data_IF_160342155098
#
_entry.id   IF_160342155098
#
_cell.length_a   1.000
_cell.length_b   1.000
_cell.length_c   1.000
_cell.angle_alpha   90.00
_cell.angle_beta   90.00
_cell.angle_gamma   90.00
#
_symmetry.space_group_name_H-M   'P 1'
#
loop_
_entity.id
_entity.type
_entity.pdbx_description
1 polymer ?
#
# COMPACT_ATOMS: atom_id res chain seq x y z
N UNK A 1 39.28 29.86 -14.35
CA UNK A 1 38.74 30.70 -15.16
C UNK A 1 37.20 30.12 -15.38
N UNK A 2 36.77 31.54 -14.67
CA UNK A 2 34.82 30.66 -14.45
C UNK A 2 34.65 30.86 -15.89
N UNK A 3 33.73 29.43 -15.98
CA UNK A 3 33.28 29.45 -16.94
C UNK A 3 31.60 30.81 -17.54
N UNK A 4 31.39 31.48 -18.31
CA UNK A 4 30.75 32.59 -18.61
C UNK A 4 29.32 31.67 -18.33
N UNK A 5 28.35 31.78 -17.67
CA UNK A 5 27.21 31.69 -17.10
C UNK A 5 26.19 32.18 -18.22
N UNK A 6 26.00 31.48 -19.47
CA UNK A 6 25.24 31.98 -20.05
C UNK A 6 23.68 32.46 -19.16
N UNK A 7 23.97 33.40 -18.99
CA UNK A 7 22.85 34.52 -18.50
C UNK A 7 21.40 34.47 -19.38
N UNK A 8 20.73 33.35 -19.30
CA UNK A 8 19.65 32.77 -20.43
C UNK A 8 18.67 34.09 -20.61
N UNK A 9 18.59 35.23 -20.76
CA UNK A 9 17.73 36.25 -20.65
C UNK A 9 16.46 35.89 -21.05
N UNK A 10 15.58 36.28 -20.46
CA UNK A 10 14.08 35.69 -21.10
C UNK A 10 13.78 35.72 -22.29
N UNK A 11 13.05 35.20 -23.24
CA UNK A 11 13.54 34.97 -24.47
C UNK A 11 12.38 36.58 -25.18
N UNK A 12 11.23 36.89 -24.50
CA UNK A 12 10.74 37.84 -24.37
C UNK A 12 11.41 39.40 -24.27
N UNK A 13 12.36 39.53 -22.92
CA UNK A 13 13.05 40.50 -23.46
C UNK A 13 14.12 40.55 -24.64
N UNK A 14 14.30 39.80 -25.16
CA UNK A 14 15.19 39.89 -26.53
C UNK A 14 14.41 40.41 -27.89
N UNK A 15 13.02 39.26 -27.84
CA UNK A 15 11.96 40.32 -28.63
C UNK A 15 11.68 41.65 -28.77
N UNK A 16 11.68 41.79 -26.99
CA UNK A 16 11.67 43.70 -26.56
C UNK A 16 12.40 44.39 -27.41
N UNK A 17 13.63 43.86 -27.44
CA UNK A 17 15.06 44.87 -27.86
C UNK A 17 14.71 45.22 -29.34
N UNK A 18 14.73 43.42 -29.84
CA UNK A 18 14.14 43.68 -31.30
C UNK A 18 13.43 44.53 -32.07
N UNK A 19 12.21 44.60 -31.40
CA UNK A 19 11.08 45.56 -31.47
C UNK A 19 11.10 47.12 -30.94
N UNK A 20 12.20 47.11 -30.32
CA UNK A 20 12.25 48.90 -29.90
C UNK A 20 13.23 49.51 -30.78
N UNK A 21 14.16 48.49 -31.36
CA UNK A 21 15.29 48.51 -32.25
C UNK A 21 15.17 48.63 -33.85
N UNK A 22 13.38 48.29 -33.98
CA UNK A 22 12.99 48.39 -35.32
C UNK A 22 13.70 46.84 -36.25
N UNK A 23 14.37 46.09 -35.73
CA UNK A 23 14.39 44.64 -36.04
C UNK A 23 13.54 43.66 -36.31
N UNK A 24 12.27 44.13 -35.78
CA UNK A 24 11.52 42.92 -36.24
C UNK A 24 10.04 44.05 -35.87
N UNK A 25 8.75 43.56 -36.45
CA UNK A 25 7.36 43.46 -36.19
C UNK A 25 7.04 43.18 -34.86
N UNK A 26 6.44 43.98 -33.97
CA UNK A 26 5.70 43.14 -32.49
C UNK A 26 4.78 42.46 -32.67
N UNK A 27 5.02 41.07 -32.51
CA UNK A 27 4.74 39.66 -32.63
C UNK A 27 3.23 40.20 -31.34
N UNK A 28 1.94 39.23 -31.67
CA UNK A 28 0.68 39.57 -31.18
C UNK A 28 0.58 39.27 -29.68
N UNK A 29 1.82 37.94 -29.06
CA UNK A 29 1.58 37.44 -27.86
C UNK A 29 2.42 38.28 -27.23
N UNK A 30 3.22 39.00 -27.81
CA UNK A 30 4.02 40.01 -26.68
C UNK A 30 3.58 40.98 -25.51
N UNK A 31 2.37 41.25 -26.06
CA UNK A 31 1.65 42.65 -24.99
C UNK A 31 0.75 41.61 -23.84
N UNK A 32 1.08 39.77 -24.54
CA UNK A 32 -0.08 38.75 -23.12
C UNK A 32 1.48 38.40 -22.47
N UNK A 33 2.31 38.48 -22.60
CA UNK A 33 3.49 38.48 -21.53
C UNK A 33 3.55 39.55 -20.81
N UNK A 34 3.34 40.99 -21.35
CA UNK A 34 3.34 41.96 -20.06
C UNK A 34 2.58 41.78 -19.05
N UNK A 35 1.27 41.18 -19.75
CA UNK A 35 0.01 41.07 -19.07
C UNK A 35 0.00 40.06 -18.27
N UNK A 36 0.93 38.68 -18.15
CA UNK A 36 0.66 37.51 -17.39
C UNK A 36 2.43 37.39 -17.74
N UNK A 37 3.17 37.76 -16.93
CA UNK A 37 4.75 37.71 -16.87
C UNK A 37 4.59 36.26 -16.47
N UNK A 38 5.65 35.20 -17.05
CA UNK A 38 6.24 34.12 -16.35
C UNK A 38 6.71 34.15 -14.71
N UNK A 39 5.97 33.31 -14.41
CA UNK A 39 6.75 33.22 -12.61
C UNK A 39 8.34 33.60 -12.59
N UNK A 40 9.05 33.72 -11.58
CA UNK A 40 10.00 34.05 -11.25
C UNK A 40 10.89 32.67 -11.06
N UNK A 41 11.85 32.59 -11.63
CA UNK A 41 12.74 30.87 -11.22
C UNK A 41 12.47 31.05 -9.98
N UNK A 42 12.58 29.72 -9.09
CA UNK A 42 12.49 29.42 -7.96
C UNK A 42 14.11 30.35 -7.89
N UNK A 43 14.48 30.51 -6.38
CA UNK A 43 16.61 30.69 -6.41
C UNK A 43 16.80 28.69 -5.90
N UNK A 44 17.97 29.07 -7.15
CA UNK A 44 18.68 28.28 -6.80
C UNK A 44 19.56 27.99 -5.72
N UNK A 45 19.71 29.05 -4.93
CA UNK A 45 20.70 29.40 -3.88
C UNK A 45 19.53 28.17 -2.47
N UNK A 46 18.46 27.59 -2.51
CA UNK A 46 18.60 26.39 -2.05
C UNK A 46 18.75 25.12 -2.75
N UNK A 47 20.11 24.64 -2.96
CA UNK A 47 21.35 23.33 -3.62
C UNK A 47 20.49 22.20 -3.39
N UNK A 48 19.28 22.03 -2.76
CA UNK A 48 19.21 20.15 -2.43
C UNK A 48 17.53 20.32 -2.22
N UNK A 49 17.24 20.19 -3.58
CA UNK A 49 15.58 19.51 -3.40
C UNK A 49 15.17 18.70 -2.22
N UNK A 50 14.37 19.09 -1.42
CA UNK A 50 13.88 18.10 0.24
C UNK A 50 13.35 16.90 -0.35
N UNK A 51 14.02 16.27 0.69
CA UNK A 51 13.37 14.41 0.32
C UNK A 51 12.07 14.42 0.90
N UNK A 52 11.02 14.55 0.83
CA UNK A 52 9.43 14.09 1.02
C UNK A 52 9.97 12.73 2.15
N UNK A 53 9.52 12.43 2.89
CA UNK A 53 9.67 10.85 3.66
C UNK A 53 8.47 10.93 5.02
N UNK A 54 8.02 10.07 5.22
CA UNK A 54 6.73 9.62 5.82
C UNK A 54 7.03 8.93 7.30
N UNK A 55 6.52 9.12 8.30
CA UNK A 55 6.74 7.89 9.01
C UNK A 55 6.38 6.48 9.00
N UNK A 56 5.60 6.44 8.41
CA UNK A 56 5.28 4.63 8.17
C UNK A 56 6.60 4.06 6.57
N UNK A 57 7.01 5.00 6.24
CA UNK A 57 8.17 4.92 5.28
C UNK A 57 9.30 3.65 6.07
N UNK A 58 9.37 4.33 7.35
CA UNK A 58 10.67 3.96 8.40
C UNK A 58 9.90 2.63 9.13
N UNK A 59 8.42 2.54 9.31
CA UNK A 59 7.86 1.36 9.74
C UNK A 59 7.51 0.10 8.87
N UNK A 60 7.25 0.63 7.61
CA UNK A 60 7.70 -0.37 6.62
C UNK A 60 9.07 -0.65 6.22
N UNK A 61 9.81 -0.55 6.21
CA UNK A 61 11.02 -1.20 6.66
C UNK A 61 11.58 -1.51 7.51
N UNK A 62 11.26 -1.63 8.06
CA UNK A 62 11.15 -1.89 9.89
C UNK A 62 10.29 -3.69 9.63
N UNK A 63 9.04 -3.77 9.05
CA UNK A 63 8.19 -4.75 9.07
C UNK A 63 9.20 -5.36 7.89
N UNK A 64 9.91 -5.14 6.48
CA UNK A 64 10.07 -5.76 5.85
C UNK A 64 11.54 -6.27 6.28
N UNK A 65 12.20 -5.77 7.35
CA UNK A 65 13.47 -6.07 7.48
C UNK A 65 13.45 -6.98 8.56
N UNK A 66 12.62 -7.07 9.44
CA UNK A 66 12.08 -7.88 10.86
C UNK A 66 11.79 -9.59 10.05
N UNK A 67 11.32 -10.08 8.45
CA UNK A 67 10.77 -10.60 7.99
C UNK A 67 11.75 -11.79 7.22
N UNK A 68 11.67 -12.77 6.84
CA UNK A 68 12.71 -13.81 5.88
C UNK A 68 11.47 -13.80 4.91
N UNK A 69 11.71 -13.33 3.26
CA UNK A 69 10.99 -13.26 2.13
C UNK A 69 10.79 -11.89 1.24
N UNK A 70 10.02 -12.37 0.34
CA UNK A 70 9.64 -11.09 -0.92
C UNK A 70 8.18 -10.66 0.13
N UNK A 71 8.52 -9.58 0.71
CA UNK A 71 7.00 -9.34 0.85
C UNK A 71 6.40 -7.87 0.01
N UNK A 72 5.18 -8.36 -1.01
CA UNK A 72 4.89 -7.20 -1.27
C UNK A 72 4.94 -5.61 -0.57
N UNK A 73 5.62 -5.13 -0.92
CA UNK A 73 5.64 -3.21 -0.73
C UNK A 73 4.10 -2.80 -0.53
N UNK A 74 3.44 -2.78 -1.33
CA UNK A 74 1.74 -2.53 -0.70
C UNK A 74 1.06 -2.74 0.31
N UNK A 75 1.68 -4.28 0.72
CA UNK A 75 1.66 -4.91 1.99
C UNK A 75 2.19 -4.51 3.12
N UNK A 76 3.56 -3.61 2.65
CA UNK A 76 4.15 -3.87 4.22
C UNK A 76 4.03 -2.17 4.06
N UNK A 77 3.58 -1.21 3.45
CA UNK A 77 2.84 0.17 3.52
C UNK A 77 1.36 -0.07 4.19
N UNK A 78 0.68 -0.85 4.43
CA UNK A 78 -0.48 -0.94 4.49
C UNK A 78 -0.42 -0.89 6.10
N UNK A 79 0.87 -2.25 6.30
CA UNK A 79 0.91 -2.59 7.57
C UNK A 79 1.20 -1.41 8.46
N UNK A 80 2.23 -0.53 7.99
CA UNK A 80 2.75 0.72 8.41
C UNK A 80 1.50 1.65 8.72
N UNK A 81 0.53 1.89 7.72
CA UNK A 81 -0.90 2.50 8.29
C UNK A 81 -1.06 2.13 9.37
N UNK A 82 -1.53 1.10 9.41
CA UNK A 82 -2.36 0.57 10.30
C UNK A 82 -1.66 0.18 11.85
N UNK A 83 -0.52 0.13 11.52
CA UNK A 83 0.62 0.31 12.94
C UNK A 83 0.64 2.21 13.25
N UNK A 84 0.99 2.91 12.77
CA UNK A 84 0.79 4.00 12.85
C UNK A 84 -0.60 4.83 13.59
N UNK A 85 -1.74 4.24 12.54
CA UNK A 85 -3.05 4.73 12.98
C UNK A 85 -3.25 3.96 15.05
N UNK A 86 -2.46 2.72 15.04
CA UNK A 86 -2.31 2.15 16.41
C UNK A 86 -2.02 2.92 17.46
N UNK A 87 -0.40 3.86 16.49
CA UNK A 87 0.43 4.67 17.27
C UNK A 87 -0.70 6.05 18.26
N UNK A 88 -0.64 6.15 16.86
CA UNK A 88 -2.00 7.61 17.17
C UNK A 88 -2.80 7.61 18.35
N UNK A 89 -3.57 6.24 18.25
CA UNK A 89 -4.28 6.18 19.33
C UNK A 89 -3.86 5.58 20.80
N UNK A 90 -2.64 6.04 20.82
CA UNK A 90 -1.69 5.56 22.07
C UNK A 90 -1.15 4.60 22.57
N UNK A 91 -1.34 3.24 21.45
CA UNK A 91 -0.49 2.61 21.87
C UNK A 91 0.76 2.37 21.23
N UNK A 92 1.54 1.61 22.13
CA UNK A 92 3.47 1.53 21.91
C UNK A 92 3.68 1.33 20.95
N UNK A 93 4.79 1.16 20.24
CA UNK A 93 5.23 1.06 18.72
C UNK A 93 5.43 -0.76 18.95
N UNK A 94 5.53 -1.05 19.65
CA UNK A 94 6.02 -2.92 20.14
C UNK A 94 4.73 -3.32 19.92
N UNK A 95 3.77 -2.88 20.84
CA UNK A 95 2.61 -3.60 21.11
C UNK A 95 1.68 -3.24 19.81
N UNK A 96 1.70 -2.70 19.15
CA UNK A 96 0.77 -2.03 17.90
C UNK A 96 1.21 -3.07 16.78
N UNK A 97 2.89 -3.40 16.83
CA UNK A 97 3.40 -4.32 16.07
C UNK A 97 2.74 -5.67 16.52
N UNK A 98 2.87 -6.27 17.85
CA UNK A 98 2.72 -7.69 18.13
C UNK A 98 1.15 -7.72 17.52
N UNK A 99 0.34 -6.57 18.10
CA UNK A 99 -1.42 -6.63 17.31
C UNK A 99 -1.23 -7.16 16.23
N UNK A 100 -0.28 -6.71 15.17
CA UNK A 100 -1.21 -6.68 13.76
C UNK A 100 -0.28 -7.84 13.16
N UNK A 101 0.93 -8.13 13.85
CA UNK A 101 1.84 -9.54 13.43
C UNK A 101 0.56 -10.98 12.86
N UNK A 102 -0.32 -11.28 13.70
CA UNK A 102 -0.70 -12.34 13.76
C UNK A 102 -1.97 -12.05 12.62
N UNK A 103 -2.41 -11.14 12.31
CA UNK A 103 -3.13 -10.53 11.19
C UNK A 103 -2.59 -10.15 9.98
N UNK A 104 -1.32 -9.87 9.58
CA UNK A 104 -0.81 -9.73 9.01
C UNK A 104 -0.22 -11.28 8.17
N UNK A 105 0.11 -12.10 8.64
CA UNK A 105 0.40 -13.71 8.87
C UNK A 105 -0.53 -14.58 7.13
N UNK A 106 -1.83 -14.08 8.00
CA UNK A 106 -2.95 -14.58 7.39
C UNK A 106 -3.22 -14.02 5.97
N UNK A 107 -2.93 -12.25 6.01
CA UNK A 107 -3.17 -11.58 4.62
C UNK A 107 -2.07 -12.07 3.80
N UNK A 108 -0.76 -11.85 4.56
CA UNK A 108 0.06 -12.59 3.24
C UNK A 108 0.17 -13.91 2.47
N UNK A 109 0.17 -14.43 3.78
CA UNK A 109 -0.68 -16.09 3.11
C UNK A 109 -1.60 -16.41 1.85
N UNK A 110 -2.78 -15.70 2.39
CA UNK A 110 -4.04 -15.39 1.19
C UNK A 110 -3.43 -14.53 -0.07
N UNK A 111 -2.72 -13.46 -0.14
CA UNK A 111 -2.53 -12.68 -1.77
C UNK A 111 -1.34 -13.18 -1.59
N UNK A 112 -0.37 -14.38 -1.29
CA UNK A 112 0.67 -15.13 -1.91
C UNK A 112 -0.08 -16.76 -2.94
N UNK A 113 -1.49 -16.84 -1.84
CA UNK A 113 -1.71 -18.21 -2.51
C UNK A 113 -2.34 -17.69 -3.52
N UNK A 114 -3.48 -16.84 -3.76
CA UNK A 114 -3.98 -15.86 -4.67
C UNK A 114 -3.34 -15.78 -5.95
N UNK A 115 -1.83 -14.84 -5.74
CA UNK A 115 -0.85 -15.13 -6.81
C UNK A 115 -0.58 -16.20 -7.44
N UNK A 116 -0.67 -16.96 -6.96
CA UNK A 116 0.12 -18.83 -7.47
C UNK A 116 -1.45 -19.26 -8.31
N UNK A 117 -2.34 -18.95 -8.08
CA UNK A 117 -3.48 -19.32 -8.61
C UNK A 117 -3.73 -18.80 -9.48
N UNK A 118 -3.77 -17.47 -9.81
CA UNK A 118 -3.85 -16.46 -10.84
C UNK A 118 -2.88 -17.33 -12.00
N UNK A 119 -1.45 -17.12 -11.63
CA UNK A 119 -0.83 -17.86 -12.28
C UNK A 119 -0.69 -19.22 -12.75
N UNK A 120 -1.31 -19.74 -12.69
CA UNK A 120 -1.60 -21.38 -12.60
C UNK A 120 -3.02 -21.51 -13.29
N UNK A 121 -3.82 -20.14 -14.01
CA UNK A 121 -5.23 -19.98 -14.37
C UNK A 121 -6.24 -21.04 -13.53
N UNK A 122 -5.79 -20.67 -12.49
CA UNK A 122 -7.39 -21.59 -11.18
C UNK A 122 -7.57 -20.05 -10.39
N UNK A 123 -9.05 -20.11 -10.73
CA UNK A 123 -9.67 -19.30 -9.73
C UNK A 123 -10.19 -19.93 -8.14
N UNK A 124 -9.11 -19.11 -7.31
CA UNK A 124 -9.59 -19.58 -6.06
C UNK A 124 -10.88 -19.32 -5.66
N UNK A 125 -12.14 -19.66 -4.72
CA UNK A 125 -13.19 -18.77 -4.22
C UNK A 125 -12.15 -17.46 -3.43
N UNK A 126 -13.27 -16.53 -3.12
CA UNK A 126 -12.75 -15.68 -2.14
C UNK A 126 -12.31 -16.01 -0.53
N UNK A 127 -11.38 -15.50 0.01
CA UNK A 127 -10.62 -16.08 1.43
C UNK A 127 -12.08 -16.52 1.84
N UNK A 128 -12.85 -14.95 2.16
CA UNK A 128 -13.83 -15.17 2.90
C UNK A 128 -15.00 -16.49 2.69
N UNK A 129 -15.20 -17.08 1.66
CA UNK A 129 -15.89 -17.85 1.28
C UNK A 129 -15.12 -19.23 1.62
N UNK A 130 -13.97 -19.49 2.58
CA UNK A 130 -13.38 -20.86 2.55
C UNK A 130 -13.89 -20.88 4.43
N UNK A 131 -14.25 -19.58 5.00
CA UNK A 131 -14.22 -19.63 6.26
C UNK A 131 -15.98 -20.24 7.03
N UNK A 132 -16.67 -19.72 5.84
CA UNK A 132 -17.73 -20.18 5.87
C UNK A 132 -17.63 -22.08 5.50
N UNK A 133 -17.01 -22.47 4.62
CA UNK A 133 -16.78 -23.76 4.19
C UNK A 133 -16.13 -24.58 5.36
N UNK A 134 -15.43 -24.13 6.18
CA UNK A 134 -14.66 -24.40 7.35
C UNK A 134 -15.49 -24.77 7.97
N UNK A 135 -16.35 -23.92 8.97
CA UNK A 135 -16.96 -23.64 10.30
C UNK A 135 -18.49 -24.74 9.27
N UNK A 136 -18.84 -25.10 8.36
CA UNK A 136 -20.07 -25.91 7.80
C UNK A 136 -19.47 -26.88 8.23
N UNK A 137 -18.30 -27.85 7.79
CA UNK A 137 -17.46 -29.30 8.02
C UNK A 137 -16.86 -29.58 9.62
N UNK A 138 -16.55 -28.75 9.89
CA UNK A 138 -16.30 -28.75 11.87
C UNK A 138 -17.43 -28.82 11.98
N UNK A 139 -18.60 -28.29 12.00
CA UNK A 139 -20.22 -28.61 12.52
C UNK A 139 -20.70 -29.84 12.06
N UNK A 140 -20.32 -30.38 10.63
CA UNK A 140 -20.93 -31.68 10.04
C UNK A 140 -20.19 -32.68 10.56
N UNK A 141 -18.85 -32.69 10.58
CA UNK A 141 -18.17 -33.61 11.71
C UNK A 141 -18.61 -34.00 12.83
N UNK A 142 -18.59 -32.47 13.88
CA UNK A 142 -18.98 -32.56 14.89
C UNK A 142 -20.15 -33.29 15.44
N UNK A 143 -21.42 -33.12 14.42
CA UNK A 143 -22.59 -33.82 14.36
C UNK A 143 -22.74 -34.72 14.40
N UNK A 144 -21.90 -35.61 13.36
CA UNK A 144 -21.75 -37.02 12.76
C UNK A 144 -20.92 -37.66 13.79
N UNK A 145 -20.12 -37.23 14.99
CA UNK A 145 -19.90 -37.01 15.56
C UNK A 145 -20.67 -37.64 17.04
N UNK A 146 -21.41 -36.48 17.07
CA UNK A 146 -22.51 -37.03 18.29
C UNK A 146 -23.97 -38.20 17.97
N UNK A 147 -23.66 -38.05 16.73
CA UNK A 147 -24.77 -38.81 16.19
C UNK A 147 -25.03 -40.22 16.27
N UNK A 148 -23.30 -40.65 16.06
CA UNK A 148 -21.89 -42.08 16.15
C UNK A 148 -22.68 -42.55 17.33
N UNK A 149 -22.18 -41.55 18.19
CA UNK A 149 -22.00 -41.24 19.90
C UNK A 149 -23.10 -42.28 20.39
N UNK A 150 -24.34 -41.62 19.80
CA UNK A 150 -25.68 -41.56 20.42
C UNK A 150 -26.54 -43.50 19.89
N UNK A 151 -25.77 -42.90 18.59
CA UNK A 151 -26.30 -45.10 18.15
C UNK A 151 -25.85 -45.82 18.95
N UNK A 152 -24.15 -45.79 19.12
CA UNK A 152 -23.30 -46.76 20.14
C UNK A 152 -24.09 -46.99 21.64
N UNK A 153 -24.64 -45.63 22.30
CA UNK A 153 -25.15 -45.80 23.57
C UNK A 153 -26.54 -45.97 23.24
N UNK A 154 -27.50 -46.55 22.19
CA UNK A 154 -28.70 -46.83 22.18
C UNK A 154 -28.49 -48.13 22.39
N UNK A 155 -27.33 -48.45 20.98
CA UNK A 155 -27.37 -50.32 21.13
C UNK A 155 -26.55 -50.46 22.62
N UNK A 156 -26.04 -50.14 23.27
CA UNK A 156 -25.42 -50.34 24.58
C UNK A 156 -26.47 -50.31 25.33
N UNK A 157 -27.70 -49.66 25.38
CA UNK A 157 -28.87 -49.88 26.72
C UNK A 157 -29.89 -50.73 25.85
N UNK A 158 -29.55 -50.74 24.72
CA UNK A 158 -31.23 -51.67 23.85
C UNK A 158 -30.46 -53.38 24.39
N UNK A 159 -29.12 -53.18 24.10
CA UNK A 159 -28.70 -54.94 24.80
C UNK A 159 -28.90 -55.17 26.32
N UNK A 160 -28.72 -54.69 27.19
CA UNK A 160 -29.50 -54.76 28.71
C UNK A 160 -30.35 -54.63 28.90
N UNK A 161 -31.67 -54.16 27.97
CA UNK A 161 -32.75 -54.79 28.45
C UNK A 161 -33.62 -56.01 28.08
N UNK A 162 -32.98 -57.00 27.03
CA UNK A 162 -32.67 -58.02 26.46
C UNK A 162 -32.34 -59.29 26.99
N UNK A 163 -31.93 -59.36 28.49
CA UNK A 163 -31.78 -60.32 29.35
C UNK A 163 -32.67 -60.83 30.61
#
# INVERSE_FOLDING_TARGET
MGRARNRVMPMFRLVEGLVRNGGMKKPDWLPMVHRYPPPPIPRDDRDRIPVISFPQDRLAELYVSRREGAIDPATAMEFADEQLTLIEEGIPEEQAYDMLIEKYEKVEGNRFLNKVAQMRGIQFADPEDYDDIMEEWQNAEMKAIKEALRLEYEKRTGDKTSE
#
